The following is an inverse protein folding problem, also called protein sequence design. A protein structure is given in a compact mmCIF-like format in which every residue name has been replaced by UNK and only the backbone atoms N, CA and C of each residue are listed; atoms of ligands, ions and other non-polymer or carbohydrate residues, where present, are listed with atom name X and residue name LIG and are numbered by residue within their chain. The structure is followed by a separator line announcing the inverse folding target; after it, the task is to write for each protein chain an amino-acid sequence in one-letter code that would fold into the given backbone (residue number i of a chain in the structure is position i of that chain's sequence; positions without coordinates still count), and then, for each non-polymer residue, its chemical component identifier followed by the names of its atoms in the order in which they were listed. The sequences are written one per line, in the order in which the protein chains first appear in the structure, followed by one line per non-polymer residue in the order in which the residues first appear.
data_IF_240384424202
#
_entry.id   IF_240384424202
#
_cell.length_a   1.000
_cell.length_b   1.000
_cell.length_c   1.000
_cell.angle_alpha   90.00
_cell.angle_beta   90.00
_cell.angle_gamma   90.00
#
_symmetry.space_group_name_H-M   'P 1'
#
loop_
_entity.id
_entity.type
_entity.pdbx_description
1 polymer ?
#
# COMPACT_ATOMS: atom_id res chain seq x y z
N UNK A 1 -6.38 15.54 6.70
CA UNK A 1 -5.50 15.12 5.80
C UNK A 1 -6.03 15.30 4.40
N UNK A 2 -5.05 15.83 3.75
CA UNK A 2 -4.96 16.21 2.10
C UNK A 2 -5.60 15.02 2.17
N UNK A 3 -6.52 14.55 0.31
CA UNK A 3 -6.92 13.34 -0.43
C UNK A 3 -4.76 13.02 -0.52
N UNK A 4 -5.15 11.74 -1.25
CA UNK A 4 -4.15 11.29 -1.88
C UNK A 4 -3.94 11.20 -3.12
N UNK A 5 -2.54 10.75 -3.78
CA UNK A 5 -2.47 10.56 -5.19
C UNK A 5 -3.20 9.36 -5.65
N UNK A 6 -3.74 8.80 -4.91
CA UNK A 6 -4.63 7.47 -5.27
C UNK A 6 -6.05 7.97 -5.73
N UNK A 7 -6.41 7.23 -6.54
CA UNK A 7 -7.83 7.06 -7.04
C UNK A 7 -8.85 6.49 -5.50
N UNK A 8 -9.37 7.22 -4.63
CA UNK A 8 -10.16 7.08 -3.39
C UNK A 8 -11.50 6.34 -3.19
N UNK A 9 -11.82 6.57 -4.47
CA UNK A 9 -13.12 5.26 -5.52
C UNK A 9 -13.02 4.37 -4.57
N UNK A 10 -14.12 3.79 -3.96
CA UNK A 10 -14.26 2.59 -3.82
C UNK A 10 -13.23 1.63 -2.96
N UNK A 11 -12.24 2.82 -2.35
CA UNK A 11 -11.77 2.21 -1.30
C UNK A 11 -11.97 2.48 -0.19
N UNK A 12 -11.81 1.28 0.86
CA UNK A 12 -12.52 1.37 2.25
C UNK A 12 -11.43 2.67 3.04
N UNK A 13 -12.40 3.04 4.25
CA UNK A 13 -11.20 4.08 5.35
C UNK A 13 -10.11 3.91 5.53
N UNK A 14 -9.78 2.81 6.04
CA UNK A 14 -8.39 2.08 6.44
C UNK A 14 -7.13 2.34 4.85
N UNK A 15 -7.88 1.92 4.31
CA UNK A 15 -6.86 1.94 3.49
C UNK A 15 -6.82 3.36 2.52
N UNK A 16 -8.26 4.08 2.32
CA UNK A 16 -7.75 5.33 2.13
C UNK A 16 -6.62 6.33 3.46
N UNK A 17 -6.82 6.01 4.44
CA UNK A 17 -5.97 6.53 5.44
C UNK A 17 -4.40 6.31 5.16
N UNK A 18 -4.17 4.81 4.81
CA UNK A 18 -3.36 4.18 3.89
C UNK A 18 -2.78 5.17 3.54
N UNK A 19 -3.07 5.38 2.21
CA UNK A 19 -2.98 5.84 0.97
C UNK A 19 -2.54 7.63 1.07
N UNK A 20 -3.67 7.85 1.69
CA UNK A 20 -3.65 9.46 2.29
C UNK A 20 -2.14 9.97 3.20
N UNK A 21 -1.91 8.84 4.27
CA UNK A 21 -0.70 8.84 5.02
C UNK A 21 0.31 8.71 4.22
N UNK A 22 0.83 7.60 3.35
CA UNK A 22 2.16 7.47 2.20
C UNK A 22 2.25 8.87 1.18
N UNK A 23 1.07 9.45 0.66
CA UNK A 23 1.47 10.57 0.07
C UNK A 23 1.73 11.93 0.89
N UNK A 24 1.13 12.07 2.00
CA UNK A 24 1.63 13.01 2.98
C UNK A 24 3.33 12.72 3.21
N UNK A 25 3.71 11.85 3.21
CA UNK A 25 4.84 10.94 3.86
C UNK A 25 5.85 11.46 2.90
N UNK A 26 5.48 10.97 1.52
CA UNK A 26 6.31 10.72 0.91
C UNK A 26 6.04 11.29 -0.80
N UNK A 27 6.34 12.76 -0.61
CA UNK A 27 5.77 13.25 -1.88
C UNK A 27 6.46 13.06 -2.76
N UNK A 28 7.28 12.06 -3.03
CA UNK A 28 7.99 11.25 -4.51
C UNK A 28 7.23 10.36 -5.16
N UNK A 29 6.46 9.70 -4.46
CA UNK A 29 5.23 8.72 -4.84
C UNK A 29 4.09 9.59 -5.94
N UNK A 30 4.27 9.99 -6.93
CA UNK A 30 3.29 10.29 -7.86
C UNK A 30 1.82 9.52 -7.91
N UNK A 31 1.90 7.71 -8.10
CA UNK A 31 0.89 7.09 -8.45
C UNK A 31 0.75 6.32 -7.42
N UNK A 32 -0.04 6.02 -7.12
CA UNK A 32 -1.00 4.80 -5.96
C UNK A 32 -2.24 4.11 -6.80
N UNK A 33 -1.86 3.03 -7.40
CA UNK A 33 -3.06 1.73 -7.44
C UNK A 33 -3.75 1.52 -6.64
N UNK A 34 -5.28 1.78 -7.36
CA UNK A 34 -6.15 1.21 -5.90
C UNK A 34 -6.93 -0.18 -6.58
N UNK A 35 -8.57 0.59 -6.27
CA UNK A 35 -9.77 -0.67 -6.85
C UNK A 35 -9.46 -0.88 -8.34
N UNK A 36 -9.32 -2.53 -8.49
CA UNK A 36 -9.69 -3.04 -9.75
C UNK A 36 -9.84 -4.47 -9.77
N UNK A 37 -10.46 -4.87 -10.69
CA UNK A 37 -10.56 -6.48 -11.05
C UNK A 37 -9.24 -7.37 -10.37
N UNK A 38 -9.08 -8.09 -9.98
CA UNK A 38 -7.98 -9.18 -9.13
C UNK A 38 -8.47 -10.39 -8.94
N UNK A 39 -8.11 -11.60 -9.36
CA UNK A 39 -8.13 -12.73 -8.66
C UNK A 39 -8.09 -12.65 -7.17
N UNK A 40 -7.68 -11.83 -6.20
CA UNK A 40 -7.82 -12.16 -5.11
C UNK A 40 -8.82 -10.99 -4.66
N UNK A 41 -9.32 -11.09 -3.33
CA UNK A 41 -10.27 -9.94 -3.26
C UNK A 41 -9.94 -8.54 -2.16
N UNK A 42 -8.55 -8.03 -2.59
CA UNK A 42 -7.92 -6.94 -1.79
C UNK A 42 -8.16 -5.84 -2.43
N UNK A 43 -7.54 -6.20 -4.08
CA UNK A 43 -7.96 -4.63 -5.00
C UNK A 43 -9.68 -4.54 -5.38
N UNK A 44 -10.30 -5.70 -5.32
CA UNK A 44 -11.71 -5.46 -5.96
C UNK A 44 -12.45 -4.83 -4.67
N UNK A 45 -12.42 -5.21 -3.62
CA UNK A 45 -13.10 -5.04 -2.12
C UNK A 45 -12.59 -3.58 -1.11
N UNK A 46 -11.86 -2.88 -1.98
CA UNK A 46 -11.24 -1.41 -1.43
C UNK A 46 -9.97 -1.96 -0.64
N UNK A 47 -9.40 -3.04 -0.24
CA UNK A 47 -8.81 -3.28 0.63
C UNK A 47 -7.41 -3.09 0.55
N UNK A 48 -6.55 -2.88 -0.80
CA UNK A 48 -5.68 -2.69 -1.39
C UNK A 48 -5.48 -1.76 -2.19
N UNK A 49 -3.85 -1.01 -1.87
CA UNK A 49 -3.21 -0.36 -2.19
C UNK A 49 -1.45 -0.47 -2.94
N UNK A 50 -1.32 0.17 -3.93
CA UNK A 50 -0.17 -0.41 -4.56
C UNK A 50 0.58 1.06 -4.69
N UNK A 51 1.61 1.27 -4.31
CA UNK A 51 2.40 1.90 -3.94
C UNK A 51 3.50 1.90 -4.92
N UNK A 52 3.75 2.86 -6.21
CA UNK A 52 4.58 2.58 -7.30
C UNK A 52 5.47 3.40 -7.06
N UNK A 53 7.16 2.87 -7.08
CA UNK A 53 7.89 3.03 -6.71
C UNK A 53 8.79 3.78 -8.16
N UNK A 54 9.29 5.20 -8.12
CA UNK A 54 9.93 5.49 -9.10
C UNK A 54 11.43 4.97 -9.49
N UNK A 55 11.75 4.57 -10.43
CA UNK A 55 13.17 3.83 -10.68
C UNK A 55 13.57 2.90 -9.64
N UNK A 56 11.93 2.09 -9.39
CA UNK A 56 12.63 0.74 -8.59
C UNK A 56 13.37 0.14 -8.23
N UNK A 57 14.43 -0.08 -9.82
CA UNK A 57 15.45 -0.74 -9.58
C UNK A 57 17.05 -0.44 -9.03
N UNK A 58 16.62 0.81 -9.06
CA UNK A 58 17.88 1.91 -8.88
C UNK A 58 18.23 1.41 -7.40
N UNK A 59 19.39 2.50 -6.58
CA UNK A 59 19.68 2.15 -5.05
C UNK A 59 18.79 2.64 -4.58
N UNK A 60 18.03 4.37 -4.70
CA UNK A 60 17.26 5.19 -4.44
C UNK A 60 16.14 4.24 -4.36
N UNK A 61 15.70 4.19 -5.84
CA UNK A 61 14.13 3.47 -5.68
C UNK A 61 13.57 2.43 -4.54
N UNK A 62 14.70 1.47 -4.78
CA UNK A 62 15.07 0.63 -3.42
C UNK A 62 14.59 1.14 -2.00
N UNK A 63 15.82 1.79 -1.67
CA UNK A 63 15.83 2.77 -0.01
C UNK A 63 14.25 3.48 -0.15
N UNK A 64 13.86 4.05 -0.94
CA UNK A 64 12.57 4.65 -1.32
C UNK A 64 11.32 3.56 -0.37
N UNK A 65 11.42 2.22 -1.69
CA UNK A 65 10.64 1.46 -1.12
C UNK A 65 10.42 0.57 -0.08
N UNK A 66 11.81 0.46 0.70
CA UNK A 66 12.04 -0.04 1.87
C UNK A 66 11.52 1.16 3.42
N UNK A 67 11.72 2.31 2.37
CA UNK A 67 11.08 3.27 3.51
C UNK A 67 9.91 3.49 3.91
N UNK A 68 9.39 3.22 2.68
CA UNK A 68 7.47 3.12 2.44
C UNK A 68 6.98 2.02 3.52
N UNK A 69 8.14 0.89 3.19
CA UNK A 69 7.93 -0.40 3.80
C UNK A 69 7.42 -0.30 5.00
N UNK A 70 8.47 0.14 5.48
CA UNK A 70 9.05 0.24 7.15
C UNK A 70 8.05 1.42 7.83
N UNK A 71 7.47 2.65 7.06
CA UNK A 71 6.72 3.62 7.35
C UNK A 71 5.85 2.62 7.95
N UNK A 72 5.14 1.84 6.53
CA UNK A 72 3.55 1.71 6.84
C UNK A 72 3.40 0.31 7.71
N UNK A 73 4.55 -0.63 8.21
CA UNK A 73 4.56 -1.32 8.92
C UNK A 73 4.85 -0.70 10.37
N UNK A 74 5.59 0.14 10.81
CA UNK A 74 5.54 1.42 11.89
C UNK A 74 3.99 1.65 12.11
N UNK A 75 3.43 1.81 11.35
CA UNK A 75 1.81 2.35 11.84
C UNK A 75 0.85 0.79 11.29
N UNK A 76 0.78 0.33 11.42
CA UNK A 76 0.41 -1.26 11.13
C UNK A 76 -0.60 -1.48 11.59
N UNK A 77 -0.75 -1.18 13.32
CA UNK A 77 -2.29 -1.06 13.78
C UNK A 77 -2.73 0.45 13.45
N UNK A 78 -2.60 1.76 13.74
CA UNK A 78 -2.99 2.93 12.89
C UNK A 78 -4.21 2.57 11.52
N UNK A 79 -3.00 1.89 10.55
CA UNK A 79 -3.60 1.93 9.23
C UNK A 79 -4.64 0.24 8.64
N UNK A 80 -4.81 -0.57 10.47
CA UNK A 80 -5.02 -1.75 10.36
C UNK A 80 -4.20 -2.44 9.21
N UNK A 81 -2.85 -2.49 8.78
CA UNK A 81 -2.73 -3.26 7.87
C UNK A 81 -2.77 -4.97 8.11
N UNK A 82 -2.89 -5.75 6.93
CA UNK A 82 -2.99 -7.33 7.36
C UNK A 82 -1.30 -7.40 6.52
N UNK A 83 -1.01 -7.23 5.66
CA UNK A 83 -0.05 -7.59 5.23
C UNK A 83 0.50 -6.21 4.44
N UNK A 84 1.81 -6.52 4.39
CA UNK A 84 2.68 -5.07 2.78
C UNK A 84 3.26 -6.61 2.23
N UNK A 85 3.60 -5.96 0.92
CA UNK A 85 4.84 -7.11 -0.21
C UNK A 85 5.54 -5.79 -0.42
N UNK A 86 6.72 -6.89 -0.76
CA UNK A 86 8.01 -5.53 -1.56
C UNK A 86 8.58 -6.31 -1.88
N UNK A 87 9.42 -6.31 -2.61
CA UNK A 87 10.35 -7.44 -2.98
C UNK A 87 10.36 -8.93 -3.35
N UNK A 88 9.12 -9.60 -3.43
CA UNK A 88 8.76 -10.88 -3.45
C UNK A 88 8.76 -11.69 -2.02
N UNK A 89 8.67 -10.63 -0.89
CA UNK A 89 8.41 -10.89 0.43
C UNK A 89 7.62 -9.90 1.17
N UNK A 90 6.44 -11.02 1.64
CA UNK A 90 5.25 -10.89 2.36
C UNK A 90 5.79 -10.68 4.06
N UNK A 91 5.52 -9.06 4.55
CA UNK A 91 5.93 -8.64 5.49
C UNK A 91 4.33 -8.79 6.45
N UNK A 92 4.35 -9.08 7.58
CA UNK A 92 3.30 -8.93 8.62
C UNK A 92 3.27 -8.09 10.04
N UNK A 93 2.52 -7.13 10.28
CA UNK A 93 2.87 -6.78 11.68
C UNK A 93 3.37 -7.16 12.79
N UNK A 94 2.94 -8.31 12.79
CA UNK A 94 4.16 -9.26 13.77
C UNK A 94 4.94 -9.65 13.34
N UNK A 95 5.81 -9.12 12.80
CA UNK A 95 7.08 -9.51 12.27
C UNK A 95 7.43 -10.50 11.66
N UNK A 96 6.83 -11.12 11.33
CA UNK A 96 6.80 -12.62 10.43
C UNK A 96 7.01 -11.78 8.86
N UNK A 97 7.89 -13.10 8.05
CA UNK A 97 8.21 -12.68 6.77
C UNK A 97 7.80 -14.04 6.16
N UNK A 98 7.44 -13.53 4.87
CA UNK A 98 7.52 -15.20 4.46
C UNK A 98 8.13 -14.28 2.33
N UNK A 99 8.58 -15.76 1.93
CA UNK A 99 9.43 -15.10 0.22
C UNK A 99 7.80 -15.67 -0.26
N UNK A 100 8.30 -15.44 -1.69
CA UNK A 100 7.06 -15.21 -2.60
C UNK A 100 7.66 -16.53 -3.74
N UNK A 101 6.80 -16.94 -4.56
CA UNK A 101 7.40 -17.60 -5.71
C UNK A 101 7.64 -16.28 -6.96
N UNK A 102 8.13 -16.72 -7.52
CA UNK A 102 8.73 -15.74 -8.85
C UNK A 102 7.14 -16.15 -9.96
N UNK A 103 6.73 -14.70 -10.03
CA UNK A 103 5.59 -14.52 -11.24
C UNK A 103 6.16 -14.41 -12.42
N UNK A 104 7.38 -14.38 -12.37
CA UNK A 104 7.76 -14.15 -13.66
C UNK A 104 7.56 -12.68 -14.43
N UNK A 105 7.45 -11.49 -13.40
CA UNK A 105 7.55 -9.90 -13.96
C UNK A 105 8.16 -9.51 -13.03
N UNK A 106 8.20 -8.08 -13.03
CA UNK A 106 8.55 -7.06 -11.58
C UNK A 106 7.14 -6.91 -11.28
N UNK A 107 5.71 -6.32 -11.38
CA UNK A 107 4.79 -5.90 -11.28
C UNK A 107 4.48 -7.55 -10.00
N UNK A 108 4.44 -8.36 -10.93
CA UNK A 108 3.96 -10.00 -10.34
C UNK A 108 4.64 -10.35 -8.94
N UNK A 109 6.22 -9.91 -8.91
CA UNK A 109 6.58 -10.00 -7.64
C UNK A 109 6.87 -8.80 -6.96
N UNK A 110 5.88 -7.36 -7.21
CA UNK A 110 6.13 -6.72 -6.70
C UNK A 110 7.74 -5.94 -6.50
N UNK A 111 8.28 -5.68 -7.41
CA UNK A 111 9.97 -5.46 -8.06
C UNK A 111 9.68 -3.87 -8.06
N UNK A 112 8.40 -3.47 -8.64
CA UNK A 112 7.89 -1.86 -9.11
C UNK A 112 7.21 -1.21 -8.02
N UNK A 113 6.49 -1.69 -7.37
CA UNK A 113 5.65 -1.35 -6.26
C UNK A 113 5.67 -1.59 -4.66
N UNK A 114 5.50 -1.31 -3.91
CA UNK A 114 5.02 -2.00 -2.45
C UNK A 114 3.52 -1.97 -2.41
N UNK A 115 2.94 -3.23 -2.25
CA UNK A 115 1.86 -3.60 -2.09
C UNK A 115 1.15 -3.53 -0.82
N UNK A 116 -0.14 -2.82 -0.19
CA UNK A 116 -0.37 -2.41 0.91
C UNK A 116 -1.44 -3.21 1.33
N UNK A 117 -1.95 -4.45 1.73
CA UNK A 117 -3.44 -4.32 2.50
C UNK A 117 -3.84 -4.02 3.41
N UNK A 118 -4.98 -4.23 3.76
CA UNK A 118 -5.54 -3.76 5.07
C UNK A 118 -6.90 -4.52 5.64
N UNK A 119 -7.20 -4.33 6.86
CA UNK A 119 -8.22 -5.42 7.34
C UNK A 119 -9.73 -4.37 6.97
N UNK A 120 -9.70 -3.30 6.29
CA UNK A 120 -10.85 -2.16 5.60
C UNK A 120 -11.15 -1.59 6.80
N UNK A 121 -11.99 -1.21 7.01
CA UNK A 121 -13.04 -0.21 7.63
C UNK A 121 -14.22 -0.03 7.60
N UNK A 122 -15.03 -0.76 6.24
CA UNK A 122 -16.24 -0.07 5.63
C UNK A 122 -15.54 1.02 4.42
N UNK A 123 -16.58 0.73 3.45
CA UNK A 123 -16.82 2.25 2.99
C UNK A 123 -16.76 3.81 4.01
N UNK A 124 -16.05 4.79 3.32
CA UNK A 124 -16.63 5.91 3.60
C UNK A 124 -18.03 6.02 3.60
N UNK A 125 -18.44 7.28 4.89
CA UNK A 125 -19.99 8.05 5.00
C UNK A 125 -19.50 9.19 4.82
N UNK A 126 -20.38 10.14 4.37
CA UNK A 126 -20.57 11.44 4.08
C UNK A 126 -20.13 12.07 5.47
N UNK A 127 -19.15 13.07 5.62
CA UNK A 127 -18.49 13.98 6.33
C UNK A 127 -17.03 13.03 7.17
N UNK A 128 -16.88 11.99 6.54
CA UNK A 128 -15.59 11.20 7.07
C UNK A 128 -14.53 11.82 7.21
N UNK A 129 -13.91 12.34 8.55
CA UNK A 129 -12.35 12.84 8.70
C UNK A 129 -11.50 11.67 8.94
N UNK A 130 -10.68 11.97 8.22
CA UNK A 130 -9.00 11.25 8.50
C UNK A 130 -7.54 11.95 9.08
N UNK A 131 -7.38 11.61 9.93
CA UNK A 131 -6.22 12.48 11.20
C UNK A 131 -5.05 12.03 10.86
N UNK A 132 -3.89 12.58 10.87
CA UNK A 132 -2.53 12.06 11.26
C UNK A 132 -2.32 11.54 12.48
#
# INVERSE_FOLDING_TARGET
MPPSVARETGLQVKTILAARSVSAEFPEILDIGGVRSDPLKWHPHGLAIDVMIPNARSAAGKALGDSVLAYVLKNAERFGVNHAIWRQTIYRPNGSKRAMSDGGSDTANHYDHVHIATDGGGYPRDGQTYLR
#
